data_IF_863986594998
#
_entry.id   IF_863986594998
#
_cell.length_a   1.000
_cell.length_b   1.000
_cell.length_c   1.000
_cell.angle_alpha   90.00
_cell.angle_beta   90.00
_cell.angle_gamma   90.00
#
_symmetry.space_group_name_H-M   'P 1'
#
loop_
_entity.id
_entity.type
_entity.pdbx_description
1 polymer ?
#
# COMPACT_ATOMS: atom_id res chain seq x y z
N UNK A 1 -26.93 19.55 32.16
CA UNK A 1 -25.82 19.70 32.72
C UNK A 1 -25.05 19.96 31.37
N UNK A 2 -24.78 21.09 31.16
CA UNK A 2 -24.13 21.42 30.07
C UNK A 2 -22.46 21.60 29.90
N UNK A 3 -21.97 20.07 29.10
CA UNK A 3 -20.06 19.84 29.53
C UNK A 3 -19.78 21.25 28.70
N UNK A 4 -18.83 21.59 29.45
CA UNK A 4 -17.96 22.49 28.92
C UNK A 4 -17.26 22.04 27.66
N UNK A 5 -17.68 22.77 26.78
CA UNK A 5 -16.46 22.27 25.43
C UNK A 5 -14.78 22.43 25.69
N UNK A 6 -13.83 20.95 24.93
CA UNK A 6 -12.73 21.26 25.53
C UNK A 6 -12.17 22.52 24.59
N UNK A 7 -12.51 23.07 23.60
CA UNK A 7 -11.87 24.66 23.43
C UNK A 7 -12.58 25.83 24.06
N UNK A 8 -13.22 25.49 24.65
CA UNK A 8 -14.05 26.85 25.98
C UNK A 8 -13.12 27.65 26.34
N UNK A 9 -13.26 28.76 27.56
CA UNK A 9 -12.58 29.52 28.10
C UNK A 9 -12.62 28.88 29.40
N UNK A 10 -11.72 28.52 29.89
CA UNK A 10 -11.62 27.36 31.47
C UNK A 10 -12.06 28.57 32.21
N UNK A 11 -13.08 27.66 33.28
CA UNK A 11 -13.62 28.33 34.12
C UNK A 11 -12.85 29.06 35.37
N UNK A 12 -11.84 28.81 35.25
CA UNK A 12 -10.71 29.21 36.33
C UNK A 12 -10.06 31.06 36.33
N UNK A 13 -10.77 31.34 35.25
CA UNK A 13 -10.53 33.03 34.79
C UNK A 13 -9.13 33.29 34.55
N UNK A 14 -8.10 31.98 33.82
CA UNK A 14 -6.96 32.01 33.24
C UNK A 14 -7.23 32.27 31.64
N UNK A 15 -8.54 32.60 31.17
CA UNK A 15 -7.93 32.89 29.50
C UNK A 15 -7.73 32.18 28.81
N UNK A 16 -7.31 30.64 29.55
CA UNK A 16 -7.07 29.82 28.39
C UNK A 16 -7.74 28.41 28.27
N UNK A 17 -7.92 28.04 27.02
CA UNK A 17 -8.78 26.96 26.65
C UNK A 17 -9.08 25.75 27.47
N UNK A 18 -9.89 25.21 27.79
CA UNK A 18 -10.32 24.35 28.76
C UNK A 18 -9.12 23.07 28.66
N UNK A 19 -8.89 22.76 27.79
CA UNK A 19 -7.97 21.19 27.46
C UNK A 19 -6.91 21.68 27.66
N UNK A 20 -6.20 22.55 27.80
CA UNK A 20 -4.95 23.48 28.16
C UNK A 20 -5.22 23.72 29.62
N UNK A 21 -6.04 23.84 30.75
CA UNK A 21 -6.07 24.19 31.51
C UNK A 21 -6.79 22.64 32.50
N UNK A 22 -8.08 22.97 33.39
CA UNK A 22 -7.92 21.70 34.05
C UNK A 22 -9.14 20.83 32.88
N UNK A 23 -9.32 20.82 31.55
CA UNK A 23 -9.25 19.98 30.45
C UNK A 23 -7.73 19.15 30.18
N UNK A 24 -6.73 19.18 31.04
CA UNK A 24 -5.58 18.25 30.71
C UNK A 24 -6.33 16.40 31.21
N UNK A 25 -6.43 15.77 30.23
CA UNK A 25 -5.95 14.56 30.89
C UNK A 25 -4.69 14.24 31.13
N UNK A 26 -4.58 14.02 32.15
CA UNK A 26 -2.97 13.93 32.78
C UNK A 26 -2.45 12.79 31.86
N UNK A 27 -1.57 13.10 30.82
CA UNK A 27 -0.63 12.54 30.12
C UNK A 27 0.40 11.36 31.11
N UNK A 28 -0.29 10.64 31.79
CA UNK A 28 0.59 9.51 32.65
C UNK A 28 1.87 9.25 32.07
N UNK A 29 3.02 9.90 33.03
CA UNK A 29 4.18 9.41 32.37
C UNK A 29 3.82 7.64 32.31
N UNK A 30 5.06 7.12 31.22
CA UNK A 30 5.34 5.99 30.63
C UNK A 30 4.71 5.85 29.20
N UNK A 31 3.70 6.18 28.69
CA UNK A 31 3.59 5.90 27.60
C UNK A 31 4.59 5.50 26.33
N UNK A 32 5.31 6.74 26.51
CA UNK A 32 6.78 6.71 25.59
C UNK A 32 7.70 5.16 26.18
N UNK A 33 7.58 5.24 27.32
CA UNK A 33 8.29 4.00 28.00
C UNK A 33 7.36 2.68 27.44
N UNK A 34 6.11 2.76 27.20
CA UNK A 34 5.21 1.45 26.72
C UNK A 34 5.37 1.34 24.79
N UNK A 35 5.28 2.62 24.08
CA UNK A 35 5.98 2.64 23.07
C UNK A 35 7.12 1.75 23.00
N UNK A 36 8.47 2.63 23.50
CA UNK A 36 9.79 1.97 23.21
C UNK A 36 9.36 0.52 23.94
N UNK A 37 9.09 -0.13 24.74
CA UNK A 37 8.86 -1.42 25.11
C UNK A 37 8.32 -2.12 23.88
N UNK A 38 7.41 -2.21 23.19
CA UNK A 38 6.81 -2.25 22.44
C UNK A 38 7.54 -2.65 20.71
N UNK A 39 8.10 -1.60 20.36
CA UNK A 39 9.03 -1.32 19.57
C UNK A 39 10.56 -2.34 19.45
N UNK A 40 10.87 -2.15 20.61
CA UNK A 40 12.20 -3.25 20.91
C UNK A 40 11.46 -4.74 21.35
N UNK A 41 10.61 -4.82 21.74
CA UNK A 41 10.04 -6.37 21.79
C UNK A 41 9.64 -6.63 20.76
N UNK A 42 9.05 -6.36 19.19
CA UNK A 42 9.19 -6.84 17.97
C UNK A 42 10.53 -6.79 17.70
N UNK A 43 10.87 -6.06 17.22
CA UNK A 43 12.56 -5.85 16.73
C UNK A 43 13.54 -7.30 17.75
N UNK A 44 13.46 -7.87 18.66
CA UNK A 44 13.51 -8.89 19.54
C UNK A 44 13.29 -9.93 19.27
N UNK A 45 12.09 -10.21 19.01
CA UNK A 45 10.88 -11.25 18.36
C UNK A 45 11.61 -11.65 16.75
N UNK A 46 11.90 -10.49 16.24
CA UNK A 46 12.12 -11.04 14.64
C UNK A 46 13.60 -11.16 14.60
N UNK A 47 14.43 -10.61 15.53
CA UNK A 47 15.95 -11.18 15.27
C UNK A 47 16.31 -12.59 15.76
N UNK A 48 15.65 -12.59 16.72
CA UNK A 48 15.30 -14.27 17.53
C UNK A 48 14.82 -15.07 16.67
N UNK A 49 13.81 -15.04 15.61
CA UNK A 49 12.66 -15.93 15.06
C UNK A 49 13.71 -16.22 13.89
N UNK A 50 14.91 -14.75 12.98
CA UNK A 50 15.39 -14.89 11.91
C UNK A 50 16.77 -16.06 12.36
N UNK A 51 16.89 -15.95 13.58
CA UNK A 51 18.30 -17.06 14.00
C UNK A 51 18.11 -17.96 13.71
N UNK A 52 16.44 -19.02 13.03
CA UNK A 52 16.48 -20.26 13.19
C UNK A 52 16.24 -20.76 11.53
N UNK A 53 16.19 -20.43 10.68
CA UNK A 53 16.62 -21.08 9.70
C UNK A 53 17.83 -21.33 8.83
N UNK A 54 18.83 -22.23 9.41
CA UNK A 54 19.55 -23.15 9.21
C UNK A 54 19.28 -23.38 7.43
N UNK A 55 19.23 -22.90 6.37
CA UNK A 55 19.17 -23.16 4.58
C UNK A 55 20.33 -24.13 4.53
N UNK A 56 19.42 -25.85 5.30
CA UNK A 56 20.22 -27.00 4.95
C UNK A 56 19.79 -27.18 3.50
N UNK A 57 21.21 -26.80 2.63
CA UNK A 57 21.48 -27.07 1.05
C UNK A 57 21.71 -28.53 1.49
N UNK A 58 21.10 -29.30 1.36
CA UNK A 58 21.06 -30.91 1.11
C UNK A 58 21.17 -30.82 -0.32
N UNK A 59 22.33 -30.86 -1.25
CA UNK A 59 22.87 -30.98 -2.61
C UNK A 59 22.76 -33.20 -2.41
N UNK A 60 21.58 -33.16 -2.51
CA UNK A 60 21.84 -34.90 -2.73
C UNK A 60 21.37 -35.11 -4.41
N UNK A 61 22.66 -35.50 -4.80
CA UNK A 61 22.93 -36.36 -6.00
C UNK A 61 22.08 -37.30 -6.36
N UNK A 62 20.85 -37.33 -6.52
CA UNK A 62 19.98 -38.87 -7.30
C UNK A 62 19.16 -38.44 -8.60
N UNK A 63 19.47 -38.73 -9.76
CA UNK A 63 19.19 -38.72 -11.02
C UNK A 63 17.83 -39.02 -11.17
N UNK A 64 16.73 -38.45 -11.17
CA UNK A 64 15.71 -39.09 -11.48
C UNK A 64 14.61 -38.09 -12.32
N UNK A 65 13.99 -38.30 -13.17
CA UNK A 65 13.48 -37.08 -14.50
C UNK A 65 11.98 -37.31 -13.80
N UNK A 66 11.92 -35.87 -13.20
CA UNK A 66 10.72 -34.96 -12.59
C UNK A 66 10.23 -34.27 -13.68
N UNK A 67 9.10 -34.99 -14.25
CA UNK A 67 8.02 -33.85 -14.58
C UNK A 67 7.42 -32.61 -13.51
N UNK A 68 7.68 -30.90 -13.82
CA UNK A 68 7.23 -30.53 -13.02
C UNK A 68 5.63 -30.64 -12.60
N UNK A 69 5.54 -30.94 -10.98
CA UNK A 69 3.74 -30.92 -10.78
C UNK A 69 3.91 -29.66 -10.46
N UNK A 70 3.02 -29.13 -11.60
CA UNK A 70 1.96 -27.81 -11.65
C UNK A 70 0.96 -28.13 -10.81
N UNK A 71 1.56 -27.49 -9.27
CA UNK A 71 0.98 -27.52 -8.44
C UNK A 71 -0.54 -26.68 -8.66
N UNK A 72 -1.71 -27.03 -9.06
CA UNK A 72 -3.41 -26.73 -9.05
C UNK A 72 -3.76 -25.49 -8.37
N UNK A 73 -3.14 -24.22 -8.36
CA UNK A 73 -3.33 -23.06 -7.93
C UNK A 73 -2.96 -22.15 -8.49
N UNK A 74 -2.22 -22.13 -9.76
CA UNK A 74 -1.97 -21.31 -10.92
C UNK A 74 -3.07 -21.12 -11.95
N UNK A 75 -4.36 -19.99 -11.70
CA UNK A 75 -4.95 -20.01 -12.71
C UNK A 75 -4.61 -19.71 -14.64
N UNK A 76 -5.21 -20.51 -15.31
CA UNK A 76 -5.02 -20.31 -16.51
C UNK A 76 -5.50 -19.31 -16.97
N UNK A 77 -4.98 -18.45 -17.77
CA UNK A 77 -5.44 -17.61 -18.78
C UNK A 77 -7.00 -17.41 -19.05
N UNK A 78 -7.37 -16.77 -19.50
CA UNK A 78 -9.09 -16.93 -19.83
C UNK A 78 -8.34 -17.14 -21.42
N UNK A 79 -9.63 -18.37 -22.35
CA UNK A 79 -9.45 -18.33 -23.84
C UNK A 79 -9.57 -16.90 -24.32
N UNK A 80 -8.48 -16.58 -25.03
CA UNK A 80 -8.37 -15.35 -25.90
C UNK A 80 -6.98 -15.18 -26.14
N UNK A 81 -6.44 -14.01 -27.31
CA UNK A 81 -5.20 -13.37 -27.09
C UNK A 81 -5.41 -12.38 -26.12
N UNK A 82 -4.09 -12.40 -25.48
CA UNK A 82 -3.35 -11.87 -24.58
C UNK A 82 -3.76 -10.08 -25.24
N UNK A 83 -4.11 -9.02 -24.42
CA UNK A 83 -4.75 -7.68 -24.55
C UNK A 83 -2.98 -7.68 -25.03
N UNK A 84 -3.04 -6.12 -26.09
CA UNK A 84 -1.92 -5.33 -26.10
C UNK A 84 -0.85 -4.89 -25.23
N UNK A 85 0.26 -5.18 -24.75
CA UNK A 85 0.93 -4.76 -23.64
C UNK A 85 0.47 -5.40 -22.46
N UNK A 86 -0.11 -6.35 -22.25
CA UNK A 86 -0.47 -7.31 -21.06
C UNK A 86 0.34 -8.65 -20.82
N UNK A 87 0.87 -8.93 -19.63
CA UNK A 87 1.27 -10.25 -19.39
C UNK A 87 0.65 -10.47 -18.45
N UNK A 88 0.55 -11.85 -18.61
CA UNK A 88 -0.71 -13.06 -17.54
C UNK A 88 0.59 -13.30 -16.60
N UNK A 89 -0.21 -12.95 -15.30
CA UNK A 89 0.23 -13.42 -13.72
C UNK A 89 -0.06 -15.03 -13.33
N UNK A 90 0.42 -16.05 -14.05
CA UNK A 90 -0.02 -16.98 -13.33
C UNK A 90 -0.45 -16.92 -11.67
N UNK A 91 0.34 -16.57 -10.58
CA UNK A 91 0.57 -16.20 -9.06
C UNK A 91 -0.66 -15.53 -8.73
N UNK A 92 -1.33 -14.86 -9.89
CA UNK A 92 -2.30 -13.58 -9.10
C UNK A 92 -3.76 -13.70 -10.21
N UNK A 93 -3.88 -14.93 -11.44
CA UNK A 93 -5.12 -14.54 -11.89
C UNK A 93 -5.03 -13.38 -12.77
N UNK A 94 -4.47 -12.13 -12.77
CA UNK A 94 -4.63 -11.10 -13.65
C UNK A 94 -3.75 -10.94 -14.68
N UNK A 95 -4.05 -9.59 -15.07
CA UNK A 95 -3.13 -9.30 -16.77
C UNK A 95 -2.26 -8.26 -16.15
N UNK A 96 -0.87 -8.05 -16.11
CA UNK A 96 0.21 -6.55 -15.54
C UNK A 96 0.23 -6.18 -16.67
N UNK A 97 0.07 -4.93 -16.75
CA UNK A 97 1.32 -4.00 -17.80
C UNK A 97 2.31 -4.50 -17.88
N UNK A 98 3.06 -5.16 -19.52
CA UNK A 98 3.95 -4.44 -19.39
C UNK A 98 4.98 -3.38 -18.99
N UNK A 99 6.04 -2.88 -18.78
CA UNK A 99 7.02 -1.75 -18.41
C UNK A 99 6.81 -1.62 -20.67
N UNK A 100 6.25 -0.67 -21.00
CA UNK A 100 6.48 -0.28 -22.24
C UNK A 100 7.25 1.09 -21.94
N UNK A 101 8.60 0.36 -22.48
CA UNK A 101 9.10 1.71 -22.79
C UNK A 101 8.67 2.63 -23.25
N UNK A 102 8.48 3.82 -22.07
CA UNK A 102 8.29 5.04 -23.01
C UNK A 102 9.23 5.63 -23.43
N UNK A 103 9.85 5.82 -24.46
CA UNK A 103 11.12 6.87 -25.16
C UNK A 103 11.36 7.59 -24.23
N UNK A 104 11.91 8.09 -23.91
CA UNK A 104 11.99 9.54 -22.75
C UNK A 104 11.24 10.03 -21.94
N UNK A 105 11.24 9.22 -20.47
CA UNK A 105 11.22 9.57 -19.73
C UNK A 105 12.54 10.31 -18.75
N UNK A 106 13.18 11.03 -19.20
CA UNK A 106 14.07 12.13 -18.06
C UNK A 106 13.46 12.35 -16.78
N UNK A 107 13.86 11.60 -15.66
CA UNK A 107 12.77 12.28 -14.10
C UNK A 107 13.58 13.32 -13.49
N UNK A 108 12.70 14.19 -13.70
CA UNK A 108 12.34 15.66 -13.89
C UNK A 108 11.61 16.78 -14.37
N UNK A 109 10.40 16.39 -15.30
CA UNK A 109 9.57 17.77 -15.51
C UNK A 109 8.29 17.80 -14.73
N UNK A 110 7.80 18.58 -14.18
CA UNK A 110 6.65 18.83 -13.44
C UNK A 110 5.24 18.61 -14.32
N UNK A 111 4.16 18.44 -13.92
CA UNK A 111 3.09 17.88 -14.31
C UNK A 111 1.89 18.51 -15.21
N UNK A 112 2.30 19.43 -15.61
CA UNK A 112 1.11 20.21 -16.51
C UNK A 112 0.55 20.39 -17.81
N UNK A 113 1.20 18.93 -18.59
CA UNK A 113 1.06 18.79 -19.59
C UNK A 113 -0.51 18.35 -19.88
N UNK A 114 -1.83 18.81 -20.72
CA UNK A 114 -2.42 17.90 -20.80
C UNK A 114 -2.49 15.88 -21.06
N UNK A 115 -2.44 15.20 -20.47
CA UNK A 115 -2.46 13.79 -20.97
C UNK A 115 -3.63 13.45 -21.87
N UNK A 116 -3.06 13.09 -23.17
CA UNK A 116 -3.98 12.81 -24.57
C UNK A 116 -4.86 11.14 -23.65
N UNK A 117 -5.99 11.37 -23.92
CA UNK A 117 -6.83 9.82 -23.77
C UNK A 117 -6.25 8.79 -24.44
N UNK A 118 -6.40 7.94 -23.35
CA UNK A 118 -5.70 6.49 -23.70
C UNK A 118 -6.64 5.82 -25.31
N UNK A 119 -5.88 5.25 -26.26
CA UNK A 119 -6.99 4.72 -26.67
C UNK A 119 -8.04 3.60 -26.81
N UNK A 120 -9.28 3.67 -26.76
CA UNK A 120 -10.24 2.66 -26.39
C UNK A 120 -11.92 3.28 -26.04
N UNK A 121 -12.45 2.73 -26.33
CA UNK A 121 -13.82 3.01 -25.92
C UNK A 121 -14.12 3.51 -24.23
N UNK A 122 -14.93 4.90 -24.33
CA UNK A 122 -14.89 5.41 -22.69
C UNK A 122 -15.80 4.64 -22.11
N UNK A 123 -15.43 4.15 -21.05
CA UNK A 123 -16.34 3.63 -19.80
C UNK A 123 -17.89 4.15 -19.44
N UNK A 124 -18.63 3.29 -19.94
CA UNK A 124 -19.91 3.66 -19.44
C UNK A 124 -19.98 4.42 -18.11
N UNK A 125 -20.49 6.21 -18.08
CA UNK A 125 -20.22 6.49 -16.96
C UNK A 125 -19.16 7.31 -16.85
N UNK A 126 -18.27 7.57 -17.67
CA UNK A 126 -16.49 8.06 -16.91
C UNK A 126 -16.56 9.24 -18.02
N UNK A 127 -15.70 10.10 -17.47
CA UNK A 127 -15.12 11.35 -18.30
C UNK A 127 -13.53 11.18 -18.34
N UNK A 128 -12.74 11.75 -19.34
CA UNK A 128 -11.50 11.37 -19.05
C UNK A 128 -10.90 12.92 -18.62
N UNK A 129 -10.18 12.96 -17.68
CA UNK A 129 -9.83 14.01 -16.80
C UNK A 129 -8.23 14.60 -17.45
N UNK A 130 -8.18 14.95 -18.33
CA UNK A 130 -6.62 15.28 -19.38
C UNK A 130 -5.51 15.76 -18.33
N UNK A 131 -5.78 16.36 -17.25
CA UNK A 131 -5.43 17.37 -16.37
C UNK A 131 -4.79 16.38 -15.21
N UNK A 132 -5.46 15.16 -15.25
CA UNK A 132 -4.94 14.11 -13.81
C UNK A 132 -4.85 13.12 -14.51
N UNK A 133 -4.80 12.87 -15.61
CA UNK A 133 -4.48 11.62 -16.36
C UNK A 133 -5.62 10.26 -16.35
N UNK A 134 -7.03 10.35 -15.25
CA UNK A 134 -7.69 9.72 -15.29
C UNK A 134 -9.08 9.39 -15.32
N UNK A 135 -9.73 8.68 -15.09
CA UNK A 135 -11.08 8.54 -15.55
C UNK A 135 -12.30 9.19 -14.30
N UNK A 136 -12.66 10.43 -14.60
CA UNK A 136 -13.94 10.67 -13.30
C UNK A 136 -15.53 10.44 -13.71
N UNK A 137 -16.21 9.88 -12.84
CA UNK A 137 -17.60 9.61 -12.81
C UNK A 137 -18.45 10.75 -13.92
N UNK A 138 -19.28 10.64 -14.43
CA UNK A 138 -20.12 11.27 -14.80
C UNK A 138 -21.40 11.83 -13.23
N UNK A 139 -21.48 13.01 -12.73
CA UNK A 139 -22.23 13.11 -11.82
C UNK A 139 -24.02 13.22 -12.74
#
# INVERSE_FOLDING_TARGET
MIKQGRNDPCHCGSGKKFKVCHGQDAKSFNQQWVIAGIIGGIFLLFFFMDSGTSTTTVNTSIPTSVIPQVNAGSAAPPPGEAPPGKVWSPEHGHWHNTPTTPGSAVPGVAPNLPQPQPPGETPPGKVWSPEHGHWHDIQ
#
